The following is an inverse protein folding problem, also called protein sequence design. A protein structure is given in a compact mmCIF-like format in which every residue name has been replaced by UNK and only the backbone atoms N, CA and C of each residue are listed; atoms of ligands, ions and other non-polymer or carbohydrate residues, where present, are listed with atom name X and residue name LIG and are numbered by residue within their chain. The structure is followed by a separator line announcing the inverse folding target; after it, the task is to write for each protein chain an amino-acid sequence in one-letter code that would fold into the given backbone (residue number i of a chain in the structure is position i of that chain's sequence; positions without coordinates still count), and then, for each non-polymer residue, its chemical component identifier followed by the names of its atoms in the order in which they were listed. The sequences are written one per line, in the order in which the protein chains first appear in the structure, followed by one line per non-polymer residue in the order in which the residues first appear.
data_IF_485054069724
#
_entry.id   IF_485054069724
#
_cell.length_a   1.000
_cell.length_b   1.000
_cell.length_c   1.000
_cell.angle_alpha   90.00
_cell.angle_beta   90.00
_cell.angle_gamma   90.00
#
_symmetry.space_group_name_H-M   'P 1'
#
loop_
_entity.id
_entity.type
_entity.pdbx_description
1 polymer ?
#
# COMPACT_ATOMS: atom_id res chain seq x y z
N UNK A 1 17.90 -20.94 9.71
CA UNK A 1 17.68 -20.24 8.99
C UNK A 1 17.86 -20.80 7.95
N UNK A 2 16.43 -20.62 7.30
CA UNK A 2 15.96 -21.48 6.15
C UNK A 2 16.76 -21.25 5.04
N UNK A 3 16.81 -21.71 3.97
CA UNK A 3 17.54 -20.79 2.62
C UNK A 3 16.47 -19.99 2.34
N UNK A 4 15.07 -19.69 2.29
CA UNK A 4 14.12 -18.63 2.32
C UNK A 4 13.93 -17.69 2.73
N UNK A 5 14.27 -17.84 3.94
CA UNK A 5 14.56 -16.85 5.71
C UNK A 5 16.28 -15.70 4.77
N UNK A 6 17.16 -16.68 3.97
CA UNK A 6 18.61 -15.93 3.42
C UNK A 6 17.57 -15.10 2.49
N UNK A 7 16.97 -15.39 1.38
CA UNK A 7 16.62 -14.70 -0.06
C UNK A 7 15.77 -13.72 0.68
N UNK A 8 14.63 -13.76 1.50
CA UNK A 8 13.70 -13.09 1.96
C UNK A 8 14.90 -11.97 2.19
N UNK A 9 15.37 -11.93 3.26
CA UNK A 9 16.75 -10.86 3.92
C UNK A 9 17.25 -9.97 2.49
N UNK A 10 17.91 -11.23 2.02
CA UNK A 10 18.54 -10.15 0.59
C UNK A 10 17.94 -9.13 -0.17
N UNK A 11 16.89 -9.74 -0.55
CA UNK A 11 15.37 -9.33 -1.18
C UNK A 11 15.33 -7.98 -0.16
N UNK A 12 14.90 -8.10 0.69
CA UNK A 12 14.54 -7.08 1.47
C UNK A 12 15.16 -5.84 1.79
N UNK A 13 16.71 -5.90 1.68
CA UNK A 13 17.84 -5.56 1.69
C UNK A 13 18.28 -4.47 0.62
N UNK A 14 17.84 -5.65 -0.65
CA UNK A 14 17.99 -5.01 -2.20
C UNK A 14 16.98 -3.51 -2.17
N UNK A 15 15.78 -4.09 -1.54
CA UNK A 15 14.77 -3.14 -2.06
C UNK A 15 14.41 -1.64 -0.80
N UNK A 16 15.30 -1.84 -0.02
CA UNK A 16 14.78 -0.90 0.93
C UNK A 16 15.96 -0.08 0.26
N UNK A 17 17.40 -0.24 -0.43
CA UNK A 17 18.45 0.27 -0.51
C UNK A 17 17.50 0.92 -2.31
N UNK A 18 16.43 -0.04 -2.87
CA UNK A 18 16.18 0.74 -3.96
C UNK A 18 15.40 1.87 -3.83
N UNK A 19 14.65 1.74 -2.43
CA UNK A 19 13.58 3.01 -2.38
C UNK A 19 14.37 3.93 -1.22
N UNK A 20 15.11 3.72 -0.78
CA UNK A 20 15.90 5.13 -0.45
C UNK A 20 16.63 5.91 -1.90
N UNK A 21 17.60 5.01 -2.36
CA UNK A 21 17.69 5.32 -4.01
C UNK A 21 16.87 6.55 -4.79
N UNK A 22 15.62 5.92 -4.88
CA UNK A 22 14.54 6.33 -5.22
C UNK A 22 13.97 7.87 -4.62
N UNK A 23 13.96 7.53 -3.38
CA UNK A 23 13.70 9.14 -2.43
C UNK A 23 14.69 10.15 -2.50
N UNK A 24 15.83 9.62 -2.68
CA UNK A 24 17.01 10.35 -2.98
C UNK A 24 17.45 11.15 -3.91
N UNK A 25 17.15 10.41 -5.27
CA UNK A 25 17.56 10.61 -6.41
C UNK A 25 16.47 11.68 -7.53
N UNK A 26 15.32 10.61 -7.13
CA UNK A 26 14.34 11.05 -7.94
C UNK A 26 13.56 12.24 -8.21
N UNK A 27 13.03 12.97 -9.02
CA UNK A 27 11.85 13.69 -9.06
C UNK A 27 10.74 13.21 -8.26
N UNK A 28 9.96 14.69 -8.31
CA UNK A 28 8.62 14.27 -7.12
C UNK A 28 7.60 13.34 -7.29
N UNK A 29 7.35 13.46 -8.86
CA UNK A 29 6.48 12.38 -9.41
C UNK A 29 6.94 10.94 -9.71
N UNK A 30 7.90 11.13 -9.37
CA UNK A 30 8.68 9.62 -9.56
C UNK A 30 8.45 9.02 -8.31
N UNK A 31 8.43 9.75 -7.41
CA UNK A 31 8.75 9.67 -6.18
C UNK A 31 7.12 8.77 -5.56
N UNK A 32 6.33 9.95 -6.20
CA UNK A 32 4.88 9.54 -5.86
C UNK A 32 4.58 8.23 -6.31
N UNK A 33 4.77 7.87 -7.61
CA UNK A 33 4.31 6.77 -8.48
C UNK A 33 4.87 5.11 -8.15
N UNK A 34 6.29 5.72 -8.38
CA UNK A 34 7.24 5.11 -8.26
C UNK A 34 7.28 4.22 -6.96
N UNK A 35 7.68 4.78 -5.97
CA UNK A 35 7.78 4.30 -4.54
C UNK A 35 6.74 3.13 -4.22
N UNK A 36 5.81 4.13 -4.40
CA UNK A 36 4.13 2.80 -3.87
C UNK A 36 3.95 1.48 -4.79
N UNK A 37 4.43 2.04 -5.76
CA UNK A 37 4.09 0.66 -7.14
C UNK A 37 5.54 -0.67 -6.69
N UNK A 38 6.58 0.19 -6.19
CA UNK A 38 7.90 -1.17 -5.62
C UNK A 38 7.47 -1.78 -4.62
N UNK A 39 7.18 -0.65 -3.68
CA UNK A 39 6.40 -1.32 -2.36
C UNK A 39 4.94 -2.59 -2.67
N UNK A 40 4.74 -2.25 -3.16
CA UNK A 40 3.78 -3.12 -3.62
C UNK A 40 3.80 -4.36 -4.15
N UNK A 41 4.81 -4.19 -5.36
CA UNK A 41 5.76 -5.41 -5.82
C UNK A 41 6.45 -6.15 -4.63
N UNK A 42 7.40 -5.25 -4.18
CA UNK A 42 7.77 -5.68 -3.14
C UNK A 42 7.27 -6.59 -2.13
N UNK A 43 5.97 -6.35 -1.74
CA UNK A 43 4.60 -7.11 -0.68
C UNK A 43 4.44 -7.75 -1.58
N UNK A 44 4.06 -7.92 -2.30
CA UNK A 44 3.55 -9.33 -3.86
C UNK A 44 4.31 -10.09 -3.84
N UNK A 45 6.27 -9.90 -4.07
CA UNK A 45 6.87 -11.12 -3.77
C UNK A 45 7.51 -11.86 -2.77
N UNK A 46 7.06 -10.97 -1.48
CA UNK A 46 7.70 -11.83 -0.29
C UNK A 46 5.99 -12.47 -0.07
N UNK A 47 5.05 -12.49 -0.62
CA UNK A 47 3.63 -13.37 -0.12
C UNK A 47 4.15 -14.49 -1.09
N UNK A 48 4.77 -13.84 -2.40
CA UNK A 48 4.66 -15.40 -3.06
C UNK A 48 5.52 -16.02 -2.92
N UNK A 49 6.95 -15.60 -2.26
CA UNK A 49 8.21 -16.22 -1.78
C UNK A 49 8.08 -17.38 -0.59
N UNK A 50 6.68 -16.64 0.17
CA UNK A 50 6.62 -17.84 1.65
C UNK A 50 5.71 -18.48 1.16
N UNK A 51 4.89 -18.35 0.25
CA UNK A 51 3.62 -19.79 0.08
C UNK A 51 3.98 -20.30 -1.42
N UNK A 52 4.16 -19.71 -2.47
CA UNK A 52 4.04 -19.76 -4.02
C UNK A 52 2.75 -19.71 -4.07
N UNK A 53 1.47 -19.69 -3.16
CA UNK A 53 0.51 -19.36 -3.53
C UNK A 53 0.13 -17.95 -3.10
N UNK A 54 -0.39 -16.91 -3.72
CA UNK A 54 -0.91 -15.48 -3.28
C UNK A 54 -1.98 -15.74 -2.59
N UNK A 55 -2.27 -16.38 -1.13
CA UNK A 55 -3.19 -16.57 -0.50
C UNK A 55 -4.02 -14.91 -0.65
N UNK A 56 -5.53 -15.09 -0.69
CA UNK A 56 -6.39 -13.62 -0.79
C UNK A 56 -6.15 -12.91 0.29
N UNK A 57 -5.55 -13.51 1.48
CA UNK A 57 -5.02 -12.74 2.40
C UNK A 57 -3.94 -12.07 2.46
N UNK A 58 -2.71 -12.67 2.12
CA UNK A 58 -1.84 -11.98 1.52
C UNK A 58 -1.63 -10.82 0.78
N UNK A 59 -2.58 -10.82 -0.56
CA UNK A 59 -2.94 -10.22 -1.52
C UNK A 59 -3.14 -8.69 -1.17
N UNK A 60 -4.24 -8.89 -0.45
CA UNK A 60 -5.26 -7.94 0.69
C UNK A 60 -3.89 -7.55 1.66
N UNK A 61 -3.31 -7.74 2.29
CA UNK A 61 -2.22 -7.20 2.81
C UNK A 61 -1.47 -6.17 2.21
N UNK A 62 -0.94 -6.71 1.19
CA UNK A 62 0.26 -5.96 0.26
C UNK A 62 -0.92 -5.42 -0.65
N UNK A 63 -2.00 -4.69 -1.07
CA UNK A 63 -2.43 -3.86 -1.52
C UNK A 63 -3.05 -3.05 -0.14
N UNK A 64 -2.96 -3.09 1.60
CA UNK A 64 -3.22 -2.44 1.88
C UNK A 64 -1.92 -1.74 2.48
N UNK A 65 -0.93 -2.71 2.39
CA UNK A 65 0.78 -1.78 2.75
C UNK A 65 0.85 -0.73 1.70
N UNK A 66 0.40 -1.23 0.73
CA UNK A 66 0.70 -0.08 -0.42
C UNK A 66 0.27 1.32 -0.74
N UNK A 67 -1.32 0.82 -0.47
CA UNK A 67 -2.67 2.18 -0.27
C UNK A 67 -1.45 3.06 1.35
N UNK A 68 -1.34 2.49 2.24
CA UNK A 68 -0.91 3.44 3.06
C UNK A 68 0.43 3.97 2.91
N UNK A 69 1.12 3.23 2.58
CA UNK A 69 2.79 3.92 2.08
C UNK A 69 2.61 4.87 0.60
N UNK A 70 1.75 4.72 0.08
CA UNK A 70 1.16 6.54 -1.03
C UNK A 70 0.50 7.17 -0.11
N UNK A 71 0.09 7.12 0.68
CA UNK A 71 -0.23 7.98 2.17
C UNK A 71 0.61 8.76 2.19
N UNK A 72 1.38 7.93 3.30
CA UNK A 72 2.84 8.38 4.08
C UNK A 72 3.54 9.36 2.95
N UNK A 73 3.63 8.45 1.55
CA UNK A 73 4.68 9.04 0.64
C UNK A 73 4.10 10.94 -0.27
N UNK A 74 2.78 10.85 0.16
CA UNK A 74 1.83 12.25 -0.43
C UNK A 74 2.18 13.13 0.66
N UNK A 75 1.78 12.36 1.99
CA UNK A 75 2.06 13.45 3.25
C UNK A 75 3.56 14.16 3.40
N UNK A 76 4.51 13.21 3.26
CA UNK A 76 5.95 13.72 3.23
C UNK A 76 6.43 14.64 2.04
N UNK A 77 5.63 14.16 0.94
CA UNK A 77 5.73 15.48 -0.53
C UNK A 77 5.05 17.07 -0.08
N UNK A 78 3.68 16.70 0.26
CA UNK A 78 3.00 18.21 1.07
C UNK A 78 3.91 18.76 1.84
N UNK A 79 4.65 17.87 3.04
CA UNK A 79 5.16 18.43 4.40
C UNK A 79 6.63 19.18 3.35
N UNK A 80 7.01 18.69 2.82
CA UNK A 80 8.66 19.08 1.86
C UNK A 80 8.20 20.39 1.02
N UNK A 81 6.84 20.55 0.60
CA UNK A 81 6.34 21.68 -0.59
C UNK A 81 4.96 21.56 -0.73
N UNK A 82 4.68 22.74 -0.07
CA UNK A 82 2.93 22.37 0.60
C UNK A 82 2.10 23.31 -0.27
N UNK A 83 3.20 23.71 -1.31
CA UNK A 83 2.22 24.45 -3.03
C UNK A 83 2.17 23.35 -3.68
N UNK A 84 2.29 21.94 -3.87
CA UNK A 84 1.88 20.74 -4.43
C UNK A 84 0.62 20.67 -4.13
N UNK A 85 0.21 20.67 -2.72
CA UNK A 85 -1.15 20.17 -2.44
C UNK A 85 -2.11 21.57 -3.13
N UNK A 86 -1.56 23.18 -2.84
CA UNK A 86 -3.02 23.87 -3.59
C UNK A 86 -2.79 24.14 -4.96
N UNK A 87 -1.87 23.60 -5.57
CA UNK A 87 -1.96 23.44 -7.01
C UNK A 87 -2.83 22.46 -7.61
N UNK A 88 -2.37 21.06 -6.90
CA UNK A 88 -3.19 19.45 -7.29
C UNK A 88 -4.33 18.92 -6.58
N UNK A 89 -4.75 20.23 -5.58
CA UNK A 89 -6.13 19.90 -5.14
C UNK A 89 -7.32 19.03 -5.28
N UNK A 90 -7.71 18.94 -6.29
CA UNK A 90 -8.42 17.92 -7.27
C UNK A 90 -7.97 16.80 -6.77
N UNK A 91 -6.89 16.75 -7.25
CA UNK A 91 -6.36 15.30 -7.76
C UNK A 91 -6.25 14.31 -5.83
N UNK A 92 -5.64 15.71 -5.20
CA UNK A 92 -5.52 14.94 -3.70
C UNK A 92 -7.18 14.67 -2.92
N UNK A 93 -8.04 15.26 -3.30
CA UNK A 93 -9.27 15.06 -3.06
C UNK A 93 -10.25 14.11 -3.54
N UNK A 94 -9.65 13.68 -4.63
CA UNK A 94 -10.02 12.86 -5.67
C UNK A 94 -9.41 11.47 -5.20
N UNK A 95 -8.02 11.44 -4.73
CA UNK A 95 -7.47 10.05 -4.18
C UNK A 95 -8.17 10.05 -2.59
N UNK A 96 -8.59 11.32 -1.52
CA UNK A 96 -8.95 10.85 -0.76
C UNK A 96 -10.25 9.84 -0.67
N UNK A 97 -11.23 10.74 -1.57
CA UNK A 97 -12.51 10.56 -1.98
C UNK A 97 -12.70 9.02 -2.24
N UNK A 98 -11.79 8.42 -3.19
CA UNK A 98 -11.61 6.85 -3.54
C UNK A 98 -11.29 6.22 -2.31
N UNK A 99 -10.10 6.43 -1.45
CA UNK A 99 -9.56 5.70 -0.34
C UNK A 99 -10.54 5.97 0.82
N UNK A 100 -11.69 6.56 0.78
CA UNK A 100 -12.50 6.63 2.02
C UNK A 100 -13.92 5.74 1.50
N UNK A 101 -13.82 5.63 0.13
CA UNK A 101 -14.83 4.98 -0.56
C UNK A 101 -14.49 3.54 -0.18
N UNK A 102 -13.52 3.24 -1.01
CA UNK A 102 -13.06 2.11 -0.66
C UNK A 102 -12.97 1.92 0.96
N UNK A 103 -12.66 2.30 1.60
CA UNK A 103 -12.40 1.82 3.40
C UNK A 103 -14.22 1.54 3.47
N UNK A 104 -14.94 2.62 2.91
CA UNK A 104 -16.40 2.52 3.33
C UNK A 104 -17.25 1.80 2.84
N UNK A 105 -16.74 0.99 1.71
CA UNK A 105 -17.55 -0.24 1.07
C UNK A 105 -16.67 -0.99 1.78
N UNK A 106 -15.67 -1.75 2.46
CA UNK A 106 -15.03 -2.48 3.06
C UNK A 106 -15.72 -3.16 4.19
N UNK A 107 -15.73 -1.48 5.57
CA UNK A 107 -16.42 -1.33 6.27
C UNK A 107 -17.97 -2.12 6.16
N UNK A 108 -18.89 -1.24 5.52
CA UNK A 108 -19.99 -1.71 5.51
C UNK A 108 -20.39 -3.05 4.57
N UNK A 109 -19.62 -3.79 4.10
CA UNK A 109 -20.15 -5.06 3.33
C UNK A 109 -19.60 -6.06 4.50
N UNK A 110 -18.70 -5.58 5.81
CA UNK A 110 -18.36 -6.51 6.45
C UNK A 110 -19.71 -6.25 7.36
N UNK A 111 -20.08 -4.70 8.13
CA UNK A 111 -20.83 -5.19 8.62
C UNK A 111 -22.51 -5.57 8.59
N UNK A 112 -22.99 -5.56 7.13
CA UNK A 112 -23.61 -6.19 6.82
C UNK A 112 -23.68 -7.98 6.47
N UNK A 113 -22.38 -8.34 6.60
CA UNK A 113 -22.38 -9.86 7.16
C UNK A 113 -22.72 -10.28 8.52
N UNK A 114 -22.01 -9.40 9.22
CA UNK A 114 -22.38 -9.74 10.40
C UNK A 114 -23.81 -9.55 10.72
N UNK A 115 -24.23 -8.57 10.39
CA UNK A 115 -25.55 -8.32 10.59
C UNK A 115 -26.79 -9.72 10.32
N UNK A 116 -26.33 -9.85 8.75
CA UNK A 116 -27.51 -10.94 8.59
C UNK A 116 -27.04 -12.59 9.42
N UNK A 117 -25.73 -13.09 9.68
CA UNK A 117 -25.12 -13.84 10.47
C UNK A 117 -25.85 -14.03 12.25
N UNK A 118 -26.24 -12.61 12.45
CA UNK A 118 -26.71 -12.65 14.00
C UNK A 118 -28.26 -12.81 13.92
N UNK A 119 -29.27 -12.49 13.13
CA UNK A 119 -30.20 -12.36 12.71
C UNK A 119 -30.59 -13.17 11.83
N UNK A 120 -29.89 -14.34 11.74
CA UNK A 120 -30.42 -16.08 11.10
C UNK A 120 -30.74 -17.01 12.42
N UNK A 121 -30.70 -16.50 13.36
CA UNK A 121 -30.72 -17.66 14.47
C UNK A 121 -31.69 -17.49 15.69
N UNK A 122 -32.91 -17.16 14.82
CA UNK A 122 -34.34 -17.16 15.76
C UNK A 122 -35.61 -17.69 14.80
#
# INVERSE_FOLDING_TARGET
MTNNDKIVAIVTSIAVICISLTVIFCDTLVLAVGVPTLVLLWLVFLGWINNKKLDKGEMRRAITGSIVIAFFIILIAISKNPDIYSNNKEIFSLFFGMVTTIIGYYFGYRSGKESKNSSGNE
#
